data_IF_577284957184
#
_entry.id   IF_577284957184
#
_cell.length_a   1.000
_cell.length_b   1.000
_cell.length_c   1.000
_cell.angle_alpha   90.00
_cell.angle_beta   90.00
_cell.angle_gamma   90.00
#
_symmetry.space_group_name_H-M   'P 1'
#
loop_
_entity.id
_entity.type
_entity.pdbx_description
1 polymer ?
#
# COMPACT_ATOMS: atom_id res chain seq x y z
N UNK A 1 -32.70 18.77 -4.82
CA UNK A 1 -31.72 17.60 -3.35
C UNK A 1 -30.66 16.50 -4.25
N UNK A 2 -29.27 17.12 -4.35
CA UNK A 2 -28.35 16.44 -5.00
C UNK A 2 -28.07 15.06 -4.37
N UNK A 3 -28.53 13.94 -4.23
CA UNK A 3 -28.13 12.72 -4.31
C UNK A 3 -26.27 13.05 -3.97
N UNK A 4 -25.94 12.72 -2.75
CA UNK A 4 -24.42 12.97 -2.53
C UNK A 4 -24.75 11.00 -3.32
N UNK A 5 -23.29 10.79 -4.11
CA UNK A 5 -22.78 9.94 -5.07
C UNK A 5 -22.14 9.17 -3.58
N UNK A 6 -22.24 7.92 -3.56
CA UNK A 6 -22.03 6.93 -2.48
C UNK A 6 -20.83 6.99 -2.40
N UNK A 7 -20.17 6.77 -0.99
CA UNK A 7 -18.73 6.78 -0.44
C UNK A 7 -17.73 5.57 -0.90
N UNK A 8 -16.91 5.76 -1.85
CA UNK A 8 -16.01 4.60 -2.26
C UNK A 8 -15.99 3.64 -1.33
N UNK A 9 -15.94 3.51 0.11
CA UNK A 9 -15.94 2.87 0.81
C UNK A 9 -17.66 1.88 1.42
N UNK A 10 -18.33 2.59 0.74
CA UNK A 10 -19.38 1.94 0.55
C UNK A 10 -19.67 0.42 -0.08
N UNK A 11 -19.03 0.59 -1.25
CA UNK A 11 -18.64 -0.62 -2.20
C UNK A 11 -17.73 -1.62 -1.16
N UNK A 12 -16.64 -1.16 -1.18
CA UNK A 12 -15.28 -1.93 -0.07
C UNK A 12 -16.40 -2.64 0.96
N UNK A 13 -17.33 -2.48 2.21
CA UNK A 13 -17.59 -2.92 3.14
C UNK A 13 -19.03 -3.90 2.52
N UNK A 14 -19.43 -3.94 1.39
CA UNK A 14 -20.10 -4.51 0.92
C UNK A 14 -19.83 -5.87 0.60
N UNK A 15 -18.40 -5.66 -0.55
CA UNK A 15 -17.45 -6.70 -0.69
C UNK A 15 -16.46 -7.40 0.16
N UNK A 16 -16.33 -6.53 1.41
CA UNK A 16 -16.10 -7.73 2.62
C UNK A 16 -16.98 -8.27 3.38
N UNK A 17 -18.11 -8.13 3.23
CA UNK A 17 -18.83 -9.37 3.98
C UNK A 17 -18.60 -10.68 3.37
N UNK A 18 -18.09 -10.63 2.16
CA UNK A 18 -18.29 -11.94 1.27
C UNK A 18 -16.53 -11.81 0.66
N UNK A 19 -15.86 -11.39 1.03
CA UNK A 19 -14.05 -11.62 0.75
C UNK A 19 -13.30 -12.24 1.78
N UNK A 20 -12.56 -13.27 1.74
CA UNK A 20 -11.71 -13.73 2.54
C UNK A 20 -10.36 -12.23 2.70
N UNK A 21 -9.94 -11.80 3.62
CA UNK A 21 -8.87 -10.77 4.18
C UNK A 21 -8.13 -11.44 3.32
N UNK A 22 -7.62 -12.57 4.13
CA UNK A 22 -6.34 -13.33 3.75
C UNK A 22 -5.81 -14.06 2.63
N UNK A 23 -6.73 -14.32 2.09
CA UNK A 23 -6.69 -14.09 0.39
C UNK A 23 -6.20 -13.14 -0.61
N UNK A 24 -6.60 -12.61 -0.23
CA UNK A 24 -6.19 -10.48 -0.87
C UNK A 24 -5.13 -10.74 -0.42
N UNK A 25 -4.82 -10.72 0.70
CA UNK A 25 -3.26 -10.53 1.73
C UNK A 25 -2.28 -11.74 0.30
N UNK A 26 -2.60 -12.72 0.13
CA UNK A 26 -1.89 -13.52 -0.38
C UNK A 26 -2.10 -12.55 -1.80
N UNK A 27 -2.97 -12.59 -3.17
CA UNK A 27 -2.88 -11.66 -3.83
C UNK A 27 -1.95 -10.74 -3.83
N UNK A 28 -1.44 -9.92 -2.78
CA UNK A 28 -0.85 -9.05 -2.93
C UNK A 28 0.60 -8.70 -2.27
N UNK A 29 0.95 -10.20 -1.73
CA UNK A 29 1.88 -10.77 -1.94
C UNK A 29 2.46 -11.27 -2.74
N UNK A 30 1.60 -11.74 -3.80
CA UNK A 30 2.11 -12.08 -4.88
C UNK A 30 2.40 -11.25 -5.84
N UNK A 31 2.24 -10.03 -5.59
CA UNK A 31 2.10 -8.91 -6.83
C UNK A 31 4.24 -8.82 -7.12
N UNK A 32 4.42 -8.86 -8.30
CA UNK A 32 5.76 -8.34 -8.83
C UNK A 32 6.40 -7.31 -8.29
N UNK A 33 7.53 -7.16 -7.86
CA UNK A 33 7.63 -5.31 -7.17
C UNK A 33 8.60 -5.08 -8.61
N UNK A 34 8.90 -3.95 -8.83
CA UNK A 34 8.95 -3.25 -9.99
C UNK A 34 10.88 -3.64 -9.85
N UNK A 35 11.99 -3.71 -10.84
CA UNK A 35 12.57 -4.27 -10.45
C UNK A 35 13.73 -3.39 -11.98
N UNK A 36 15.01 -3.32 -11.89
CA UNK A 36 15.84 -2.83 -12.93
C UNK A 36 15.71 -3.68 -14.10
N UNK A 37 14.80 -4.91 -13.90
CA UNK A 37 15.24 -5.84 -15.58
C UNK A 37 15.27 -5.34 -16.72
N UNK A 38 15.59 -5.72 -17.93
CA UNK A 38 15.94 -4.99 -19.06
C UNK A 38 14.69 -4.29 -19.40
N UNK A 39 15.02 -2.86 -19.44
CA UNK A 39 13.91 -1.62 -20.09
C UNK A 39 14.34 -0.39 -20.08
N UNK A 40 14.13 0.04 -20.95
CA UNK A 40 14.39 1.65 -20.87
C UNK A 40 13.39 2.49 -19.87
N UNK A 41 13.36 3.08 -19.12
CA UNK A 41 13.17 4.00 -18.37
C UNK A 41 12.78 5.13 -18.65
N UNK A 42 11.29 5.99 -18.69
CA UNK A 42 11.22 7.18 -19.12
C UNK A 42 11.95 8.37 -18.57
N UNK A 43 12.77 9.65 -18.94
CA UNK A 43 12.72 10.69 -18.51
C UNK A 43 11.85 10.92 -17.56
N UNK A 44 11.86 11.56 -16.02
CA UNK A 44 11.01 11.59 -15.47
C UNK A 44 10.75 10.56 -14.53
N UNK A 45 11.02 9.34 -14.64
CA UNK A 45 10.54 8.17 -13.98
C UNK A 45 11.02 8.38 -12.60
N UNK A 46 11.91 8.85 -12.20
CA UNK A 46 12.06 9.42 -10.98
C UNK A 46 11.27 9.66 -10.29
N UNK A 47 10.54 10.95 -10.58
CA UNK A 47 9.55 11.42 -9.65
C UNK A 47 8.28 10.96 -9.93
N UNK A 48 8.14 9.87 -10.41
CA UNK A 48 6.86 9.03 -10.65
C UNK A 48 7.04 8.15 -9.35
N UNK A 49 8.78 7.38 -8.96
CA UNK A 49 8.94 6.37 -8.14
C UNK A 49 9.37 7.28 -6.56
N UNK A 50 9.39 8.54 -6.34
CA UNK A 50 9.21 9.53 -5.19
C UNK A 50 8.08 9.13 -4.77
N UNK A 51 7.11 9.87 -5.51
CA UNK A 51 5.01 9.87 -4.92
C UNK A 51 4.59 8.88 -4.85
N UNK A 52 5.13 7.66 -5.89
CA UNK A 52 4.60 6.19 -5.20
C UNK A 52 4.93 5.60 -3.93
N UNK A 53 6.42 5.85 -3.85
CA UNK A 53 7.29 5.69 -2.64
C UNK A 53 6.37 6.04 -1.40
N UNK A 54 6.55 8.05 -1.28
CA UNK A 54 5.82 8.40 -1.17
C UNK A 54 4.78 8.11 -0.10
N UNK A 55 4.06 7.64 -0.89
CA UNK A 55 2.13 7.24 -0.64
C UNK A 55 2.39 5.96 0.46
N UNK A 56 3.33 5.22 -0.74
CA UNK A 56 3.54 3.80 0.80
C UNK A 56 4.37 3.79 1.77
N UNK A 57 4.86 4.96 1.84
CA UNK A 57 4.89 5.38 3.45
C UNK A 57 4.33 5.73 4.65
N UNK A 58 3.31 6.70 3.60
CA UNK A 58 2.11 7.24 4.47
C UNK A 58 1.05 6.78 4.37
N UNK A 59 0.75 5.04 3.67
CA UNK A 59 0.10 4.08 3.99
C UNK A 59 0.67 3.23 5.11
N UNK A 60 2.06 2.91 5.17
CA UNK A 60 2.41 2.51 6.30
C UNK A 60 2.07 3.17 7.65
N UNK A 61 2.04 4.40 7.66
CA UNK A 61 2.12 5.10 8.61
C UNK A 61 0.65 4.90 9.19
N UNK A 62 -0.37 4.80 8.26
CA UNK A 62 -1.98 5.02 8.63
C UNK A 62 -1.99 3.09 8.95
N UNK A 63 -1.56 2.21 8.90
CA UNK A 63 -1.57 1.13 9.18
C UNK A 63 -0.84 1.13 10.54
N UNK A 64 0.05 1.65 11.00
CA UNK A 64 0.96 1.62 12.14
C UNK A 64 -0.09 2.22 13.41
N UNK A 65 -0.66 3.96 13.54
CA UNK A 65 -1.79 4.49 13.71
C UNK A 65 -3.01 3.30 14.37
N UNK A 66 -3.74 2.23 13.39
CA UNK A 66 -4.34 1.61 14.03
C UNK A 66 -4.23 0.44 15.09
N UNK A 67 -2.41 0.34 14.25
CA UNK A 67 -1.55 -0.67 15.65
C UNK A 67 -1.16 -0.42 16.66
N UNK A 68 -1.59 0.98 17.11
CA UNK A 68 -1.09 1.67 18.40
C UNK A 68 -1.72 0.97 19.61
N UNK A 69 -0.74 0.03 20.46
CA UNK A 69 -0.56 -0.61 21.73
C UNK A 69 -0.04 -1.70 21.15
N UNK A 70 -0.01 -2.43 19.66
CA UNK A 70 -0.10 -3.32 18.93
C UNK A 70 1.45 -3.58 18.36
N UNK A 71 2.04 -2.17 18.33
CA UNK A 71 3.48 -2.34 17.80
C UNK A 71 4.92 -3.25 17.63
N UNK A 72 4.46 -4.02 19.16
CA UNK A 72 5.77 -4.56 19.39
C UNK A 72 6.38 -5.67 18.24
N UNK A 73 7.53 -6.09 17.92
CA UNK A 73 8.02 -6.98 17.09
C UNK A 73 7.30 -6.20 15.52
N UNK A 74 7.17 -5.27 15.18
CA UNK A 74 7.18 -4.79 14.28
C UNK A 74 8.57 -3.64 13.51
N UNK A 75 9.09 -4.21 12.72
CA UNK A 75 10.17 -3.50 12.17
C UNK A 75 10.16 -1.94 11.99
N UNK A 76 10.85 -1.52 12.52
CA UNK A 76 11.54 -0.19 12.00
C UNK A 76 12.04 0.34 11.53
N UNK A 77 12.20 0.68 10.03
CA UNK A 77 13.10 0.71 9.49
C UNK A 77 13.23 2.58 9.11
N UNK A 78 14.91 2.82 9.39
CA UNK A 78 15.16 4.39 9.16
C UNK A 78 15.28 4.68 7.52
N UNK A 79 14.32 5.70 7.16
CA UNK A 79 14.32 5.87 5.45
C UNK A 79 14.73 7.14 4.86
N UNK A 80 15.55 6.68 4.34
CA UNK A 80 16.28 8.38 3.60
C UNK A 80 15.40 9.38 2.94
N UNK A 81 15.82 10.46 2.39
CA UNK A 81 15.24 11.32 1.84
C UNK A 81 14.84 10.89 0.71
N UNK A 82 13.97 11.04 0.04
CA UNK A 82 13.89 10.37 -1.46
C UNK A 82 14.32 11.48 -2.56
N UNK A 83 14.50 12.82 -2.05
CA UNK A 83 14.78 13.76 -3.21
C UNK A 83 16.49 13.70 -3.97
N UNK A 84 16.94 12.96 -3.15
CA UNK A 84 18.53 12.73 -3.73
C UNK A 84 18.70 11.63 -3.86
N UNK A 85 17.87 10.65 -4.25
CA UNK A 85 17.77 9.19 -4.88
C UNK A 85 18.20 9.21 -6.26
N UNK A 86 18.89 8.50 -6.75
CA UNK A 86 18.82 7.93 -8.08
C UNK A 86 18.09 6.92 -8.35
N UNK A 87 17.68 6.93 -9.51
CA UNK A 87 16.42 5.79 -9.97
C UNK A 87 16.74 4.15 -9.47
N UNK A 88 17.89 3.84 -9.31
CA UNK A 88 18.33 2.42 -8.84
C UNK A 88 17.83 2.37 -7.16
N UNK A 89 18.43 3.33 -6.36
CA UNK A 89 17.96 3.93 -5.28
C UNK A 89 16.46 3.73 -4.94
N UNK A 90 15.90 4.27 -5.94
CA UNK A 90 14.33 4.62 -5.61
C UNK A 90 13.88 2.82 -6.16
N UNK A 91 14.13 2.53 -6.97
CA UNK A 91 13.84 1.24 -7.23
C UNK A 91 13.73 0.43 -5.66
N UNK A 92 14.83 0.14 -5.44
CA UNK A 92 15.69 -0.95 -4.02
C UNK A 92 15.13 0.03 -3.03
N UNK A 93 14.67 0.76 -2.47
CA UNK A 93 14.12 1.86 -1.55
C UNK A 93 12.25 1.13 -1.50
N UNK A 94 11.87 1.73 -2.81
CA UNK A 94 10.53 0.64 -3.17
C UNK A 94 10.62 -0.12 -3.09
N UNK A 95 11.15 -0.88 -3.13
CA UNK A 95 10.95 -2.55 -3.56
C UNK A 95 10.90 -2.73 -1.12
N UNK A 96 12.27 -2.22 -0.71
CA UNK A 96 11.96 -2.34 0.30
C UNK A 96 10.77 -1.83 1.09
N UNK A 97 10.25 -0.65 0.71
CA UNK A 97 8.95 -0.18 1.60
C UNK A 97 7.77 -0.86 1.23
N UNK A 98 7.81 -1.72 0.20
CA UNK A 98 6.44 -2.74 -0.44
C UNK A 98 6.61 -3.96 0.51
N UNK A 99 7.63 -4.74 0.88
CA UNK A 99 7.80 -5.35 1.81
C UNK A 99 7.99 -5.42 3.00
N UNK A 100 8.09 -3.84 3.73
CA UNK A 100 7.49 -3.27 5.08
C UNK A 100 5.73 -3.57 5.26
N UNK A 101 5.58 -2.71 4.32
CA UNK A 101 3.91 -2.53 3.71
C UNK A 101 2.98 -3.92 4.01
N UNK A 102 3.51 -4.91 3.34
CA UNK A 102 2.71 -6.29 3.24
C UNK A 102 3.39 -6.54 4.61
N UNK A 103 4.16 -6.68 5.38
CA UNK A 103 4.63 -6.91 6.80
C UNK A 103 3.62 -6.41 7.89
N UNK A 104 3.21 -4.88 7.31
CA UNK A 104 2.41 -4.45 8.71
C UNK A 104 0.93 -4.67 8.35
N UNK A 105 0.82 -4.83 6.79
CA UNK A 105 -0.72 -5.65 6.56
C UNK A 105 -0.88 -6.87 7.20
N UNK A 106 -0.05 -7.45 7.29
CA UNK A 106 -0.27 -9.32 8.30
C UNK A 106 -0.11 -8.98 9.44
N UNK A 107 0.23 -7.73 10.19
CA UNK A 107 0.29 -7.92 11.80
C UNK A 107 -1.47 -7.09 11.64
N UNK A 108 -1.77 -6.34 11.09
CA UNK A 108 -3.34 -5.80 10.59
C UNK A 108 -3.94 -6.93 10.77
N UNK A 109 -3.86 -7.36 10.22
CA UNK A 109 -4.84 -8.44 9.73
C UNK A 109 -4.95 -9.46 10.76
N UNK A 110 -3.62 -10.05 11.22
CA UNK A 110 -3.60 -10.70 12.36
C UNK A 110 -4.55 -9.98 13.91
N UNK A 111 -3.78 -8.73 14.05
CA UNK A 111 -4.59 -7.77 15.55
C UNK A 111 -5.79 -8.03 15.23
N UNK A 112 -5.91 -7.94 14.07
CA UNK A 112 -7.94 -7.64 14.23
C UNK A 112 -8.51 -8.95 13.94
N UNK A 113 -8.19 -9.91 14.23
CA UNK A 113 -8.86 -11.57 13.98
C UNK A 113 -9.07 -11.28 15.71
N UNK A 114 -8.08 -11.05 16.83
CA UNK A 114 -8.62 -10.78 18.18
C UNK A 114 -8.64 -10.11 18.68
N UNK A 115 -8.59 -8.59 18.40
CA UNK A 115 -8.94 -7.42 18.86
C UNK A 115 -9.76 -6.34 17.69
N UNK A 116 -10.62 -5.33 18.50
CA UNK A 116 -11.57 -4.64 17.44
C UNK A 116 -10.54 -3.21 17.19
N UNK A 117 -9.40 -3.34 16.73
CA UNK A 117 -8.95 -2.39 15.71
C UNK A 117 -9.69 -2.09 14.30
N UNK A 118 -9.39 -0.61 13.78
CA UNK A 118 -9.68 -0.16 13.02
C UNK A 118 -8.15 0.95 12.07
N UNK A 119 -8.34 0.53 11.01
CA UNK A 119 -7.55 1.83 10.07
C UNK A 119 -7.79 2.50 9.03
N UNK A 120 -7.26 3.96 9.29
CA UNK A 120 -7.86 4.93 8.61
C UNK A 120 -7.45 4.70 6.98
N UNK A 121 -8.46 4.99 5.89
CA UNK A 121 -8.36 4.83 4.97
C UNK A 121 -9.05 5.50 3.96
N UNK A 122 -8.79 6.39 3.16
CA UNK A 122 -9.99 7.20 2.49
C UNK A 122 -10.95 8.34 3.62
N UNK A 123 -10.13 8.97 3.79
CA UNK A 123 -10.59 9.75 5.12
C UNK A 123 -11.98 8.86 6.37
N UNK A 124 -11.83 7.86 6.38
CA UNK A 124 -12.68 7.39 7.12
C UNK A 124 -11.44 5.97 8.14
N UNK A 125 -12.21 5.57 9.24
CA UNK A 125 -11.44 4.49 10.15
C UNK A 125 -12.38 3.23 9.35
N UNK A 126 -11.63 2.27 9.12
CA UNK A 126 -12.21 1.26 8.67
C UNK A 126 -12.06 -0.17 9.42
N UNK A 127 -12.66 -1.15 9.69
CA UNK A 127 -12.23 -2.62 9.79
C UNK A 127 -11.17 -3.34 8.71
N UNK A 128 -9.99 -4.18 9.68
CA UNK A 128 -9.20 -4.56 8.48
C UNK A 128 -9.49 -5.28 7.42
N UNK A 129 -10.53 -6.14 7.44
CA UNK A 129 -11.22 -6.87 6.15
C UNK A 129 -11.60 -5.31 4.99
N UNK A 130 -11.93 -4.41 5.20
CA UNK A 130 -12.05 -3.21 4.89
C UNK A 130 -10.91 -2.35 4.03
N UNK A 131 -10.11 -2.09 4.61
CA UNK A 131 -8.90 -1.63 4.83
C UNK A 131 -8.14 -2.23 3.56
N UNK A 132 -8.03 -3.87 3.46
CA UNK A 132 -7.16 -4.56 2.65
C UNK A 132 -7.76 -4.46 1.24
N UNK A 133 -8.82 -4.42 1.08
CA UNK A 133 -9.86 -4.60 -0.20
C UNK A 133 -9.52 -2.94 -0.61
N UNK A 134 -9.59 -1.95 -0.21
CA UNK A 134 -9.25 -0.63 -0.23
C UNK A 134 -7.80 -0.25 -0.64
N UNK A 135 -6.66 -1.37 0.39
CA UNK A 135 -5.17 -0.72 -0.28
C UNK A 135 -5.10 -1.99 -1.40
N UNK A 136 -5.91 -2.69 -2.05
CA UNK A 136 -5.73 -3.19 -3.43
C UNK A 136 -5.71 -2.53 -4.53
N UNK A 137 -6.46 -2.22 -4.41
CA UNK A 137 -7.14 -1.15 -5.33
C UNK A 137 -5.63 0.26 -5.12
N UNK A 138 -5.74 0.70 -4.35
CA UNK A 138 -4.40 1.75 -4.07
C UNK A 138 -3.40 1.07 -4.47
N UNK A 139 -2.68 0.32 -3.95
CA UNK A 139 -1.55 -0.65 -4.79
C UNK A 139 -1.27 -0.84 -6.13
N UNK A 140 -2.74 -1.18 -6.50
CA UNK A 140 -3.22 -1.46 -8.01
C UNK A 140 -2.94 -0.24 -9.08
N UNK A 141 -3.09 0.93 -8.58
CA UNK A 141 -3.45 2.57 -9.42
C UNK A 141 -1.96 2.64 -9.34
N UNK A 142 -0.94 2.59 -7.77
CA UNK A 142 0.59 2.89 -7.97
C UNK A 142 1.58 2.28 -8.72
N UNK A 143 1.08 1.11 -8.97
CA UNK A 143 1.49 -0.28 -9.95
C UNK A 143 1.61 0.43 -11.02
N UNK A 144 -0.09 1.11 -11.62
CA UNK A 144 0.09 1.12 -12.79
C UNK A 144 0.58 2.70 -13.25
N UNK A 145 0.77 3.59 -12.07
CA UNK A 145 1.71 4.71 -12.78
C UNK A 145 3.25 4.23 -12.77
N UNK A 146 3.90 3.69 -11.77
CA UNK A 146 5.21 2.96 -12.35
C UNK A 146 5.20 2.15 -13.47
N UNK A 147 4.33 1.13 -14.19
CA UNK A 147 4.01 0.68 -15.15
C UNK A 147 4.15 1.14 -16.29
N UNK A 148 3.89 2.96 -16.43
CA UNK A 148 3.32 3.76 -17.27
C UNK A 148 4.65 4.49 -17.61
N UNK A 149 5.40 4.40 -16.45
CA UNK A 149 7.05 4.64 -17.13
C UNK A 149 7.96 3.86 -17.75
N UNK A 150 7.54 2.65 -17.81
CA UNK A 150 8.40 1.50 -18.10
C UNK A 150 8.41 1.34 -19.92
N UNK A 151 9.27 2.04 -20.75
CA UNK A 151 9.35 1.33 -22.05
C UNK A 151 9.59 0.76 -22.11
N UNK A 152 8.52 -0.03 -22.57
CA UNK A 152 8.21 -1.71 -23.11
C UNK A 152 9.26 -1.52 -24.76
N UNK A 153 10.20 -2.31 -25.13
CA UNK A 153 10.98 -2.01 -26.16
C UNK A 153 10.11 -2.30 -27.06
#
# INVERSE_FOLDING_TARGET
MTTRDPHPLDLLREEARHADPRAVQRDLNARPLPTLEPGTWRAGAEETLRDCTGMERKIQMEMRIGLEGHLDGLPLRRTAPLADMTLPELLTEHAEGRRMLLCLLDRLLTVGEAHDIRAWTMGEEVPPAVYVLALRGRLARLDGYINEERVTP
#
